data_IF_350244763497
#
_entry.id   IF_350244763497
#
_cell.length_a   1.000
_cell.length_b   1.000
_cell.length_c   1.000
_cell.angle_alpha   90.00
_cell.angle_beta   90.00
_cell.angle_gamma   90.00
#
_symmetry.space_group_name_H-M   'P 1'
#
loop_
_entity.id
_entity.type
_entity.pdbx_description
1 polymer ?
#
# COMPACT_ATOMS: atom_id res chain seq x y z
N UNK A 1 0.53 -25.33 -5.93
CA UNK A 1 0.27 -24.46 -4.47
C UNK A 1 -0.47 -23.54 -5.27
N UNK A 2 0.06 -23.02 -6.35
CA UNK A 2 -0.95 -21.77 -6.63
C UNK A 2 -2.36 -21.98 -7.15
N UNK A 3 -2.57 -22.72 -8.16
CA UNK A 3 -3.67 -23.24 -8.52
C UNK A 3 -4.72 -23.89 -7.45
N UNK A 4 -4.17 -24.43 -6.26
CA UNK A 4 -5.00 -24.91 -5.39
C UNK A 4 -5.99 -23.75 -4.57
N UNK A 5 -4.75 -22.60 -4.54
CA UNK A 5 -5.30 -21.07 -3.62
C UNK A 5 -6.17 -20.40 -4.68
N UNK A 6 -6.15 -20.69 -6.06
CA UNK A 6 -6.90 -19.90 -6.92
C UNK A 6 -8.04 -20.53 -7.00
N UNK A 7 -8.41 -22.02 -7.17
CA UNK A 7 -9.67 -23.11 -7.07
C UNK A 7 -9.88 -22.86 -6.04
N UNK A 8 -9.59 -22.39 -4.63
CA UNK A 8 -10.18 -22.20 -3.09
C UNK A 8 -10.25 -20.92 -3.33
N UNK A 9 -10.50 -20.06 -3.52
CA UNK A 9 -10.56 -18.48 -3.79
C UNK A 9 -12.02 -18.53 -4.53
N UNK A 10 -11.64 -18.64 -6.04
CA UNK A 10 -12.95 -18.76 -6.53
C UNK A 10 -13.49 -19.47 -6.13
N UNK A 11 -13.99 -20.80 -5.23
CA UNK A 11 -14.85 -21.50 -5.01
C UNK A 11 -15.98 -20.52 -3.78
N UNK A 12 -14.51 -20.14 -3.23
CA UNK A 12 -15.13 -19.09 -1.93
C UNK A 12 -15.95 -17.80 -2.39
N UNK A 13 -15.37 -16.88 -3.71
CA UNK A 13 -15.97 -16.28 -4.44
C UNK A 13 -17.80 -16.60 -4.56
N UNK A 14 -17.66 -17.92 -5.43
CA UNK A 14 -18.90 -18.08 -5.89
C UNK A 14 -20.22 -18.31 -4.78
N UNK A 15 -19.28 -19.65 -3.58
CA UNK A 15 -20.11 -19.55 -2.18
C UNK A 15 -20.62 -18.30 -1.58
N UNK A 16 -19.47 -17.72 -1.26
CA UNK A 16 -20.40 -16.07 -0.81
C UNK A 16 -21.19 -15.80 -1.94
N UNK A 17 -20.75 -15.61 -2.89
CA UNK A 17 -22.21 -14.76 -3.97
C UNK A 17 -23.73 -15.46 -4.01
N UNK A 18 -23.34 -17.34 -3.78
CA UNK A 18 -24.66 -17.71 -3.96
C UNK A 18 -25.11 -17.29 -2.47
N UNK A 19 -24.98 -17.48 -0.89
CA UNK A 19 -25.08 -17.21 -0.57
C UNK A 19 -26.07 -15.65 0.16
N UNK A 20 -25.21 -14.80 -0.51
CA UNK A 20 -25.50 -13.31 -0.69
C UNK A 20 -26.79 -13.28 -1.10
N UNK A 21 -26.86 -13.96 -2.45
CA UNK A 21 -28.00 -14.14 -3.58
C UNK A 21 -29.55 -14.75 -3.06
N UNK A 22 -29.61 -15.68 -1.78
CA UNK A 22 -30.16 -15.78 -1.33
C UNK A 22 -30.91 -15.13 -0.52
N UNK A 23 -30.01 -14.04 0.28
CA UNK A 23 -30.40 -12.63 1.31
C UNK A 23 -30.95 -11.82 0.11
N UNK A 24 -31.11 -11.67 -0.90
CA UNK A 24 -30.96 -10.50 -1.96
C UNK A 24 -32.53 -10.82 -2.19
N UNK A 25 -33.17 -12.30 -2.49
CA UNK A 25 -34.68 -13.00 -3.02
C UNK A 25 -35.45 -13.01 -1.89
N UNK A 26 -34.67 -12.98 -0.51
CA UNK A 26 -36.10 -12.33 0.56
C UNK A 26 -36.00 -11.10 0.63
N UNK A 27 -35.20 -10.29 0.25
CA UNK A 27 -35.63 -8.55 0.18
C UNK A 27 -36.42 -8.65 -1.11
N UNK A 28 -35.73 -8.61 -2.10
CA UNK A 28 -36.64 -8.01 -4.00
C UNK A 28 -36.90 -9.34 -4.25
N UNK A 29 -38.40 -9.19 -5.09
CA UNK A 29 -38.96 -10.38 -5.73
C UNK A 29 -38.68 -10.34 -6.91
N UNK A 30 -38.09 -8.75 -7.77
CA UNK A 30 -37.97 -8.35 -8.85
C UNK A 30 -36.59 -9.23 -9.77
N UNK A 31 -36.93 -10.11 -10.84
CA UNK A 31 -35.72 -10.67 -11.21
C UNK A 31 -35.02 -10.24 -11.76
N UNK A 32 -34.84 -9.17 -12.04
CA UNK A 32 -33.64 -8.71 -13.18
C UNK A 32 -32.57 -8.00 -11.95
N UNK A 33 -33.09 -7.38 -10.67
CA UNK A 33 -32.07 -7.42 -9.72
C UNK A 33 -31.18 -8.48 -9.17
N UNK A 34 -31.42 -9.86 -9.56
CA UNK A 34 -31.60 -10.87 -9.38
C UNK A 34 -29.79 -11.20 -10.82
N UNK A 35 -30.35 -11.10 -11.43
CA UNK A 35 -29.79 -11.05 -13.07
C UNK A 35 -28.79 -10.42 -12.80
N UNK A 36 -28.94 -9.23 -12.65
CA UNK A 36 -27.41 -7.81 -12.20
C UNK A 36 -26.73 -8.20 -11.04
N UNK A 37 -27.04 -9.06 -10.35
CA UNK A 37 -26.36 -9.35 -9.23
C UNK A 37 -25.41 -10.57 -9.49
N UNK A 38 -25.58 -11.04 -10.11
CA UNK A 38 -24.82 -12.24 -11.09
C UNK A 38 -24.07 -11.88 -12.32
N UNK A 39 -24.79 -10.98 -13.03
CA UNK A 39 -23.46 -10.13 -13.55
C UNK A 39 -22.82 -9.41 -13.84
N UNK A 40 -23.37 -8.28 -12.20
CA UNK A 40 -21.59 -8.32 -11.62
C UNK A 40 -20.78 -9.28 -11.49
N UNK A 41 -21.03 -10.10 -10.59
CA UNK A 41 -20.14 -11.23 -10.15
C UNK A 41 -19.76 -11.67 -11.24
N UNK A 42 -20.22 -12.19 -12.25
CA UNK A 42 -19.61 -12.68 -13.52
C UNK A 42 -18.17 -11.37 -14.37
N UNK A 43 -18.86 -10.20 -14.20
CA UNK A 43 -17.97 -9.44 -14.97
C UNK A 43 -16.85 -9.29 -14.01
N UNK A 44 -17.16 -9.46 -13.14
CA UNK A 44 -15.62 -9.32 -11.60
C UNK A 44 -14.56 -10.24 -12.33
N UNK A 45 -14.68 -11.42 -12.53
CA UNK A 45 -14.04 -12.62 -12.27
C UNK A 45 -13.74 -12.52 -13.76
N UNK A 46 -14.85 -12.21 -15.17
CA UNK A 46 -14.21 -12.21 -16.33
C UNK A 46 -13.07 -11.31 -16.55
N UNK A 47 -13.34 -9.88 -15.80
CA UNK A 47 -12.18 -8.80 -15.83
C UNK A 47 -10.66 -9.16 -15.43
N UNK A 48 -10.89 -9.85 -14.22
CA UNK A 48 -9.97 -10.18 -13.63
C UNK A 48 -9.46 -11.19 -14.51
N UNK A 49 -9.81 -12.44 -14.83
CA UNK A 49 -8.90 -13.27 -15.92
C UNK A 49 -8.90 -12.42 -17.36
N UNK A 50 -9.09 -11.26 -17.76
CA UNK A 50 -8.84 -10.77 -18.72
C UNK A 50 -7.60 -10.07 -18.78
N UNK A 51 -7.47 -9.34 -17.70
CA UNK A 51 -5.94 -8.72 -16.87
C UNK A 51 -4.74 -9.79 -16.38
N UNK A 52 -5.49 -10.62 -16.11
CA UNK A 52 -4.58 -11.83 -15.82
C UNK A 52 -3.89 -12.40 -16.99
N UNK A 53 -4.22 -12.63 -17.97
CA UNK A 53 -4.06 -13.52 -19.10
C UNK A 53 -2.93 -12.08 -19.85
N UNK A 54 -3.99 -11.07 -20.30
CA UNK A 54 -2.82 -10.17 -20.88
C UNK A 54 -2.10 -8.91 -19.82
N UNK A 55 -1.70 -9.60 -18.92
CA UNK A 55 -0.53 -9.39 -17.76
C UNK A 55 0.89 -9.16 -18.72
N UNK A 56 1.48 -7.98 -18.76
CA UNK A 56 3.15 -8.28 -19.21
C UNK A 56 3.80 -8.90 -17.94
N UNK A 57 4.70 -9.21 -18.70
CA UNK A 57 5.69 -9.97 -17.92
C UNK A 57 6.27 -9.07 -16.45
N UNK A 58 5.83 -8.13 -15.92
CA UNK A 58 7.03 -7.27 -15.17
C UNK A 58 5.86 -6.00 -13.98
N UNK A 59 5.20 -5.84 -14.37
CA UNK A 59 3.98 -4.79 -13.89
C UNK A 59 2.70 -4.94 -13.26
N UNK A 60 2.45 -4.57 -12.50
CA UNK A 60 0.68 -4.69 -11.95
C UNK A 60 0.11 -3.53 -12.43
N UNK A 61 -0.02 -2.97 -13.09
CA UNK A 61 -0.60 -1.99 -13.99
C UNK A 61 -1.96 -1.31 -13.33
N UNK A 62 -2.23 -0.59 -13.35
CA UNK A 62 -3.12 0.39 -12.26
C UNK A 62 -4.51 -0.64 -13.03
N UNK A 63 -5.30 -0.79 -14.21
CA UNK A 63 -6.39 -1.83 -14.43
C UNK A 63 -6.27 -3.05 -13.39
N UNK A 64 -5.23 -4.01 -13.67
CA UNK A 64 -4.96 -5.10 -13.13
C UNK A 64 -5.18 -4.68 -11.40
N UNK A 65 -4.78 -3.95 -11.12
CA UNK A 65 -4.90 -3.42 -9.31
C UNK A 65 -6.52 -3.34 -9.36
N UNK A 66 -7.29 -2.39 -9.95
CA UNK A 66 -8.38 -2.15 -9.69
C UNK A 66 -9.39 -3.23 -10.26
N UNK A 67 -8.66 -4.81 -10.87
CA UNK A 67 -9.57 -5.86 -11.05
C UNK A 67 -9.46 -6.48 -9.96
N UNK A 68 -8.21 -6.64 -9.22
CA UNK A 68 -7.97 -7.98 -7.99
C UNK A 68 -8.82 -6.73 -6.87
N UNK A 69 -9.19 -5.26 -6.77
CA UNK A 69 -9.52 -4.92 -5.69
C UNK A 69 -11.56 -5.01 -5.91
N UNK A 70 -12.04 -5.01 -6.85
CA UNK A 70 -12.92 -5.36 -7.36
C UNK A 70 -13.72 -6.58 -6.97
N UNK A 71 -12.70 -7.75 -7.22
CA UNK A 71 -12.70 -8.93 -6.42
C UNK A 71 -13.03 -8.75 -4.84
N UNK A 72 -12.03 -8.78 -4.69
CA UNK A 72 -11.83 -8.51 -2.87
C UNK A 72 -12.78 -7.82 -2.40
N UNK A 73 -13.44 -6.66 -3.18
CA UNK A 73 -14.31 -5.92 -2.91
C UNK A 73 -15.60 -6.91 -2.50
N UNK A 74 -15.72 -6.77 -3.84
CA UNK A 74 -17.25 -7.99 -4.17
C UNK A 74 -17.19 -9.60 -2.65
N UNK A 75 -15.95 -10.07 -2.47
CA UNK A 75 -15.26 -10.85 -1.44
C UNK A 75 -15.78 -10.42 0.16
N UNK A 76 -15.53 -8.93 0.70
CA UNK A 76 -16.40 -8.50 1.54
C UNK A 76 -17.63 -8.14 1.72
N UNK A 77 -18.12 -7.84 0.69
CA UNK A 77 -19.71 -7.60 0.52
C UNK A 77 -20.13 -8.82 0.78
N UNK A 78 -19.92 -9.60 -0.09
CA UNK A 78 -20.45 -11.19 0.10
C UNK A 78 -20.41 -11.89 1.44
N UNK A 79 -18.91 -11.79 2.65
CA UNK A 79 -18.66 -11.92 3.84
C UNK A 79 -19.67 -11.27 4.41
N UNK A 80 -19.94 -9.83 4.29
CA UNK A 80 -21.17 -9.47 5.44
C UNK A 80 -22.16 -9.29 5.46
N UNK A 81 -22.57 -10.15 4.28
CA UNK A 81 -24.13 -10.00 3.82
C UNK A 81 -24.41 -11.59 4.36
N UNK A 82 -23.50 -12.26 4.26
CA UNK A 82 -23.60 -13.69 4.73
C UNK A 82 -23.32 -14.15 6.01
N UNK A 83 -22.62 -13.26 6.79
CA UNK A 83 -22.50 -13.50 8.09
C UNK A 83 -23.62 -13.62 8.98
N UNK A 84 -24.55 -12.45 8.86
CA UNK A 84 -25.67 -12.96 10.13
C UNK A 84 -25.99 -14.15 9.59
N UNK A 85 -26.71 -14.25 8.35
CA UNK A 85 -27.60 -14.84 7.87
C UNK A 85 -27.08 -16.62 8.28
N UNK A 86 -25.50 -16.47 8.11
CA UNK A 86 -24.85 -17.87 8.26
C UNK A 86 -24.88 -18.38 9.84
N UNK A 87 -25.07 -17.43 10.69
CA UNK A 87 -24.71 -17.40 12.19
C UNK A 87 -26.20 -17.86 12.59
N UNK A 88 -27.60 -17.31 11.83
CA UNK A 88 -28.87 -18.17 12.04
C UNK A 88 -29.07 -19.30 11.47
N UNK A 89 -28.84 -19.71 10.71
CA UNK A 89 -28.92 -21.29 10.01
C UNK A 89 -27.99 -21.82 11.11
N UNK A 90 -26.55 -21.66 11.55
CA UNK A 90 -26.56 -22.23 11.95
C UNK A 90 -26.90 -22.57 13.45
N UNK A 91 -27.84 -21.50 14.33
CA UNK A 91 -28.29 -21.14 14.96
C UNK A 91 -29.14 -22.10 15.17
N UNK A 92 -29.89 -22.30 14.03
CA UNK A 92 -31.28 -23.06 13.42
C UNK A 92 -30.93 -24.28 13.45
N UNK A 93 -29.58 -24.68 13.18
CA UNK A 93 -29.01 -26.19 12.85
C UNK A 93 -29.29 -26.95 14.53
N UNK A 94 -28.24 -26.21 15.06
CA UNK A 94 -28.07 -26.61 16.41
C UNK A 94 -29.42 -26.87 17.72
N UNK A 95 -30.56 -25.39 17.44
CA UNK A 95 -31.46 -26.07 18.01
C UNK A 95 -32.41 -27.18 17.38
N UNK A 96 -31.95 -27.18 15.99
CA UNK A 96 -32.89 -28.38 15.55
C UNK A 96 -32.16 -29.89 16.30
N UNK A 97 -31.11 -30.13 16.21
CA UNK A 97 -30.34 -31.22 16.91
C UNK A 97 -30.47 -31.21 17.93
N UNK A 98 -30.90 -30.42 18.98
CA UNK A 98 -31.06 -30.68 20.30
C UNK A 98 -32.93 -30.66 20.62
N UNK A 99 -33.51 -30.40 19.72
CA UNK A 99 -34.85 -30.37 19.51
C UNK A 99 -35.70 -31.93 19.98
N UNK A 100 -35.73 -32.57 21.18
CA UNK A 100 -36.40 -33.98 20.55
C UNK A 100 -38.14 -33.69 19.78
N UNK A 101 -38.65 -32.75 20.17
CA UNK A 101 -39.61 -32.89 19.54
C UNK A 101 -39.28 -31.91 18.09
N UNK A 102 -40.06 -33.18 16.85
CA UNK A 102 -40.00 -33.02 15.25
C UNK A 102 -40.94 -31.37 15.35
N UNK A 103 -41.14 -29.81 16.04
CA UNK A 103 -41.17 -28.67 15.91
C UNK A 103 -41.35 -28.74 14.36
N UNK A 104 -42.14 -28.50 13.64
CA UNK A 104 -42.42 -27.61 12.54
C UNK A 104 -42.65 -26.07 13.01
N UNK A 105 -41.32 -26.15 13.16
CA UNK A 105 -40.41 -24.50 13.70
C UNK A 105 -41.14 -23.64 12.75
N UNK A 106 -42.21 -22.87 12.72
CA UNK A 106 -42.72 -21.95 11.60
C UNK A 106 -41.57 -21.53 11.09
N UNK A 107 -41.36 -21.15 9.59
CA UNK A 107 -40.97 -20.37 8.39
C UNK A 107 -41.19 -18.63 9.18
N UNK A 108 -39.87 -18.07 9.95
CA UNK A 108 -40.40 -16.58 10.08
C UNK A 108 -39.77 -15.82 9.33
N UNK A 109 -40.39 -15.27 8.32
CA UNK A 109 -40.02 -15.05 7.01
C UNK A 109 -39.65 -13.70 7.32
N UNK A 110 -40.51 -12.58 7.91
CA UNK A 110 -39.95 -11.73 9.03
C UNK A 110 -38.47 -11.23 9.39
N UNK A 111 -38.38 -12.66 10.45
CA UNK A 111 -36.72 -12.76 10.77
C UNK A 111 -36.04 -12.99 9.31
N UNK A 112 -35.97 -13.68 9.07
CA UNK A 112 -35.12 -14.05 7.92
C UNK A 112 -34.87 -12.46 6.66
N UNK A 113 -36.25 -11.85 6.46
CA UNK A 113 -36.21 -10.40 5.88
C UNK A 113 -34.98 -9.06 6.57
N UNK A 114 -35.49 -9.35 8.34
CA UNK A 114 -34.98 -8.45 8.91
C UNK A 114 -32.65 -9.00 9.10
N UNK A 115 -32.88 -10.09 9.02
CA UNK A 115 -31.40 -10.53 9.05
C UNK A 115 -30.84 -10.04 7.71
N UNK A 116 -31.22 -10.63 6.61
CA UNK A 116 -30.78 -10.37 5.44
C UNK A 116 -30.87 -8.61 5.37
N UNK A 117 -31.51 -7.57 5.70
CA UNK A 117 -31.62 -6.05 5.82
C UNK A 117 -30.54 -5.84 6.25
N UNK A 118 -29.99 -6.59 7.70
CA UNK A 118 -28.79 -6.04 8.57
C UNK A 118 -27.63 -6.58 7.86
N UNK A 119 -27.43 -7.55 7.27
CA UNK A 119 -26.16 -7.97 6.67
C UNK A 119 -26.17 -6.93 5.69
N UNK A 120 -27.15 -6.97 4.27
CA UNK A 120 -26.59 -5.63 3.85
C UNK A 120 -26.44 -4.11 4.08
N UNK A 121 -27.11 -3.71 5.09
CA UNK A 121 -26.62 -2.49 6.14
C UNK A 121 -25.10 -2.89 6.59
N UNK A 122 -25.08 -3.95 7.05
CA UNK A 122 -23.14 -3.79 7.57
C UNK A 122 -22.25 -4.25 6.54
N UNK A 123 -22.68 -4.77 5.54
CA UNK A 123 -22.20 -4.97 3.72
C UNK A 123 -21.83 -3.25 3.31
N UNK A 124 -22.78 -2.31 3.58
CA UNK A 124 -22.61 -0.76 2.91
C UNK A 124 -21.32 -0.42 3.82
N UNK A 125 -21.25 -0.59 5.18
CA UNK A 125 -19.76 0.00 5.73
C UNK A 125 -18.66 -0.23 4.93
N UNK A 126 -18.22 -1.34 4.96
CA UNK A 126 -16.72 -1.35 3.91
C UNK A 126 -17.15 -1.08 2.57
N UNK A 127 -18.14 -1.22 1.88
CA UNK A 127 -18.07 -0.72 1.16
C UNK A 127 -18.44 0.38 0.52
N UNK A 128 -18.79 1.41 1.24
CA UNK A 128 -18.63 3.15 1.18
C UNK A 128 -17.19 3.35 1.73
N UNK A 129 -16.67 2.51 2.52
CA UNK A 129 -14.81 3.10 2.99
C UNK A 129 -13.80 2.83 2.19
N UNK A 130 -14.13 1.48 1.35
CA UNK A 130 -13.17 1.19 -0.22
C UNK A 130 -13.48 1.92 -1.25
N UNK A 131 -14.88 2.51 -0.97
CA UNK A 131 -15.48 3.44 -2.25
C UNK A 131 -14.58 5.08 -1.76
N UNK A 132 -14.24 5.30 -0.48
CA UNK A 132 -13.75 6.74 -0.66
C UNK A 132 -12.31 6.54 -0.35
N UNK A 133 -11.70 5.12 0.05
CA UNK A 133 -10.21 4.93 0.11
C UNK A 133 -9.87 5.05 -1.24
N UNK A 134 -10.91 4.32 -2.52
CA UNK A 134 -10.26 4.48 -4.03
C UNK A 134 -10.44 6.16 -4.65
N UNK A 135 -11.43 6.73 -4.25
CA UNK A 135 -11.55 7.94 -4.36
C UNK A 135 -10.87 9.11 -4.31
N UNK A 136 -10.76 9.53 -2.98
CA UNK A 136 -10.48 10.32 -2.00
C UNK A 136 -9.25 10.08 -0.82
N UNK A 137 -9.40 9.21 -0.02
CA UNK A 137 -8.76 8.20 0.57
C UNK A 137 -7.36 8.56 0.36
N UNK A 138 -6.77 7.88 -0.83
CA UNK A 138 -5.25 7.93 -1.70
C UNK A 138 -4.33 8.93 -1.72
N UNK A 139 -5.30 10.19 -1.94
CA UNK A 139 -4.88 11.57 -2.16
C UNK A 139 -5.03 12.92 -0.79
N UNK A 140 -5.97 11.68 0.06
CA UNK A 140 -6.02 12.87 1.27
C UNK A 140 -4.61 13.17 2.30
N UNK A 141 -3.58 13.73 1.39
CA UNK A 141 -2.20 14.13 1.71
C UNK A 141 -2.20 14.77 3.19
N UNK A 142 -1.49 14.36 4.00
CA UNK A 142 -1.27 15.39 5.49
C UNK A 142 -0.26 15.75 5.77
N UNK A 143 0.18 16.72 6.37
CA UNK A 143 1.17 17.22 6.87
C UNK A 143 1.53 17.22 8.15
N UNK A 144 1.94 16.50 9.01
CA UNK A 144 2.63 15.75 10.10
C UNK A 144 3.91 16.73 10.69
N UNK A 145 3.78 18.10 11.65
CA UNK A 145 4.51 18.26 12.37
C UNK A 145 5.20 18.04 13.55
N UNK A 146 6.83 17.90 13.46
CA UNK A 146 7.34 17.37 14.88
C UNK A 146 8.51 18.37 15.24
N UNK A 147 7.97 18.71 16.52
CA UNK A 147 9.75 19.80 16.84
C UNK A 147 10.65 18.84 17.49
N UNK A 148 11.82 18.14 17.15
CA UNK A 148 12.65 17.52 17.71
C UNK A 148 13.80 18.54 18.46
N UNK A 149 14.07 17.56 20.01
CA UNK A 149 15.20 18.85 20.95
C UNK A 149 16.34 17.55 21.01
N UNK A 150 17.41 18.62 20.23
CA UNK A 150 18.66 17.65 20.84
C UNK A 150 19.63 18.65 21.48
N UNK A 151 20.56 18.69 22.50
CA UNK A 151 20.98 19.29 23.32
C UNK A 151 22.41 19.73 22.85
N UNK A 152 22.97 18.33 22.23
CA UNK A 152 24.07 19.16 20.99
C UNK A 152 24.15 19.11 19.65
N UNK A 153 22.98 19.48 19.49
CA UNK A 153 22.58 20.33 17.79
C UNK A 153 23.54 21.35 17.92
N UNK A 154 24.11 21.64 17.00
CA UNK A 154 25.11 22.97 16.49
C UNK A 154 23.83 23.98 16.45
N UNK A 155 24.15 25.10 16.88
CA UNK A 155 23.72 26.61 16.59
C UNK A 155 22.84 26.92 15.53
N UNK A 156 23.60 26.99 14.80
CA UNK A 156 23.24 27.18 13.17
C UNK A 156 22.25 26.77 12.32
N UNK A 157 22.06 25.28 12.99
CA UNK A 157 20.73 24.36 13.11
C UNK A 157 19.76 24.46 14.01
N UNK A 158 19.83 25.61 14.48
CA UNK A 158 18.27 25.45 15.33
C UNK A 158 17.03 25.69 14.34
N UNK A 159 16.10 25.60 14.81
CA UNK A 159 15.15 26.15 13.87
C UNK A 159 15.03 24.87 12.33
N UNK A 160 16.00 24.53 11.83
CA UNK A 160 16.28 23.87 10.79
C UNK A 160 14.79 22.47 10.45
N UNK A 161 14.98 22.98 9.32
CA UNK A 161 13.08 22.26 9.01
C UNK A 161 13.55 20.79 7.55
N UNK A 162 13.17 19.91 8.27
CA UNK A 162 13.29 18.70 7.33
C UNK A 162 11.97 18.06 6.92
N UNK A 163 11.90 17.98 5.42
CA UNK A 163 10.39 17.62 4.95
C UNK A 163 11.21 16.19 4.93
N UNK A 164 10.59 14.98 5.43
CA UNK A 164 10.64 13.57 4.43
C UNK A 164 9.26 12.96 4.27
N UNK A 165 9.67 12.58 2.66
CA UNK A 165 8.52 11.60 2.10
C UNK A 165 9.22 10.28 1.57
N UNK A 166 8.20 9.71 1.34
CA UNK A 166 8.65 8.16 1.72
C UNK A 166 6.97 7.45 0.60
N UNK A 167 7.42 6.07 -0.02
CA UNK A 167 6.57 5.52 -0.43
C UNK A 167 5.93 5.78 -1.57
N UNK A 168 6.51 6.47 -2.40
CA UNK A 168 5.69 7.05 -3.24
C UNK A 168 5.05 6.41 -4.81
N UNK A 169 5.54 4.83 -4.90
CA UNK A 169 4.91 4.24 -5.49
C UNK A 169 4.28 4.84 -6.65
N UNK A 170 5.04 5.85 -7.51
CA UNK A 170 4.82 6.49 -8.66
C UNK A 170 3.69 5.84 -9.82
N UNK A 171 3.80 3.75 -10.21
CA UNK A 171 3.53 3.54 -10.93
C UNK A 171 2.03 3.27 -10.61
N UNK A 172 1.35 3.06 -9.32
CA UNK A 172 0.35 3.31 -8.95
C UNK A 172 -0.71 4.65 -9.18
N UNK A 173 0.29 5.38 -9.47
CA UNK A 173 -0.63 7.15 -9.85
C UNK A 173 -1.44 7.27 -10.86
N UNK A 174 -2.56 7.45 -11.09
CA UNK A 174 -3.64 7.83 -11.91
C UNK A 174 -3.83 8.80 -12.04
N UNK A 175 -3.65 10.09 -11.18
CA UNK A 175 -4.17 11.79 -11.47
C UNK A 175 -3.52 12.59 -11.35
N UNK A 176 -2.63 13.30 -12.21
CA UNK A 176 -1.48 14.33 -12.44
C UNK A 176 -2.11 15.40 -11.23
N UNK A 177 -3.34 15.89 -11.74
CA UNK A 177 -3.40 17.14 -10.62
C UNK A 177 -3.42 17.15 -8.63
N UNK A 178 -4.21 15.81 -8.48
CA UNK A 178 -3.48 15.08 -7.59
C UNK A 178 -2.22 15.18 -6.81
N UNK A 179 -1.14 14.13 -7.89
CA UNK A 179 -0.07 14.10 -7.72
C UNK A 179 0.61 15.76 -7.22
N UNK A 180 0.19 16.29 -8.36
CA UNK A 180 0.66 18.14 -8.59
C UNK A 180 0.58 18.68 -7.31
N UNK A 181 -0.76 18.45 -6.92
CA UNK A 181 -1.00 19.28 -5.48
C UNK A 181 -0.38 18.76 -4.55
N UNK A 182 0.10 17.26 -3.95
CA UNK A 182 0.90 16.53 -2.81
C UNK A 182 2.40 17.18 -3.38
N UNK A 183 3.14 17.66 -4.49
CA UNK A 183 3.91 18.19 -4.39
C UNK A 183 4.43 19.52 -4.23
N UNK A 184 2.99 20.42 -4.49
CA UNK A 184 2.92 21.75 -4.41
C UNK A 184 2.86 22.07 -2.93
N UNK A 185 2.26 20.40 -1.77
CA UNK A 185 1.92 20.85 -0.46
C UNK A 185 3.74 20.24 0.60
N UNK A 186 4.34 19.77 -0.54
CA UNK A 186 5.84 19.43 -0.02
C UNK A 186 6.50 20.65 -0.66
N UNK A 187 6.58 21.61 -1.25
CA UNK A 187 6.97 22.53 -1.64
C UNK A 187 7.15 23.88 -0.70
N UNK A 188 5.70 23.88 0.03
CA UNK A 188 4.52 24.61 0.53
C UNK A 188 5.22 24.95 2.15
N UNK A 189 6.06 23.47 2.44
CA UNK A 189 6.73 23.76 3.71
C UNK A 189 7.78 24.32 4.17
N UNK A 190 8.69 24.76 2.88
CA UNK A 190 9.35 25.22 3.20
C UNK A 190 11.16 24.76 4.04
N UNK A 191 11.03 23.70 3.70
CA UNK A 191 11.76 22.93 4.29
C UNK A 191 13.05 23.74 3.88
N UNK A 192 14.45 23.33 4.82
CA UNK A 192 15.76 23.37 4.39
C UNK A 192 16.27 22.44 3.79
N UNK A 193 15.88 21.41 3.95
CA UNK A 193 15.97 19.92 2.78
C UNK A 193 14.61 18.94 2.74
N UNK A 194 15.42 18.17 1.84
CA UNK A 194 13.85 17.40 1.47
C UNK A 194 14.51 16.08 1.34
N UNK A 195 14.03 14.91 2.49
CA UNK A 195 14.81 13.38 2.53
C UNK A 195 13.54 12.83 1.89
N UNK A 196 13.96 11.92 0.89
CA UNK A 196 13.26 10.92 0.31
C UNK A 196 13.51 9.80 0.71
N UNK A 197 13.06 8.72 1.29
CA UNK A 197 13.42 7.91 2.11
C UNK A 197 12.92 6.22 1.73
N UNK A 198 13.05 6.36 0.09
CA UNK A 198 12.85 4.84 -0.92
C UNK A 198 11.49 4.64 -1.50
N UNK A 199 11.27 3.54 -2.36
CA UNK A 199 10.06 3.48 -2.59
C UNK A 199 9.37 4.44 -3.47
N UNK A 200 10.51 4.65 -5.06
CA UNK A 200 9.68 5.85 -5.49
C UNK A 200 8.77 4.78 -6.97
N UNK A 201 9.01 3.47 -7.14
CA UNK A 201 8.74 2.68 -7.99
C UNK A 201 7.82 1.97 -7.05
N UNK A 202 6.78 0.87 -7.85
CA UNK A 202 6.42 -0.06 -8.24
C UNK A 202 7.78 -0.95 -8.00
N UNK A 203 8.32 -1.15 -9.18
CA UNK A 203 9.71 -2.26 -9.63
C UNK A 203 10.25 -1.54 -10.90
N UNK A 204 9.47 -0.74 -11.63
CA UNK A 204 10.21 -0.42 -12.85
C UNK A 204 10.54 1.32 -12.63
N UNK A 205 11.95 1.54 -13.36
CA UNK A 205 11.88 2.80 -13.32
C UNK A 205 10.85 3.21 -14.49
N UNK A 206 10.50 2.82 -15.69
CA UNK A 206 9.96 3.54 -16.94
C UNK A 206 8.71 4.42 -15.84
N UNK A 207 8.19 3.59 -15.01
CA UNK A 207 7.05 4.36 -13.91
C UNK A 207 7.05 5.57 -13.05
N UNK A 208 8.34 6.58 -13.36
CA UNK A 208 9.02 7.55 -13.25
C UNK A 208 8.00 8.68 -14.25
N UNK A 209 8.49 7.85 -15.66
CA UNK A 209 8.77 9.12 -16.72
C UNK A 209 7.73 9.76 -16.87
N UNK A 210 6.32 9.93 -16.42
CA UNK A 210 5.23 10.64 -16.84
C UNK A 210 4.76 11.33 -15.53
N UNK A 211 6.23 10.98 -14.23
CA UNK A 211 6.28 11.82 -13.27
C UNK A 211 7.75 13.07 -13.17
N UNK A 212 8.56 12.55 -13.84
CA UNK A 212 9.97 12.85 -13.40
C UNK A 212 9.60 14.85 -13.48
N UNK A 213 9.10 15.21 -14.94
CA UNK A 213 9.34 16.98 -14.90
C UNK A 213 8.51 17.42 -13.33
N UNK A 214 7.22 16.47 -13.14
CA UNK A 214 6.52 16.92 -11.47
C UNK A 214 7.57 17.12 -10.22
N UNK A 215 8.07 15.97 -10.36
CA UNK A 215 9.14 15.66 -8.94
C UNK A 215 10.53 16.30 -9.38
N UNK A 216 10.64 16.81 -10.32
CA UNK A 216 11.98 17.76 -10.15
C UNK A 216 11.76 18.72 -9.59
N UNK A 217 10.45 19.24 -9.55
CA UNK A 217 10.05 20.71 -9.10
C UNK A 217 10.33 20.77 -7.51
N UNK A 218 10.28 19.47 -7.04
CA UNK A 218 10.71 19.41 -5.82
C UNK A 218 11.97 20.06 -5.56
N UNK A 219 12.10 20.83 -4.34
CA UNK A 219 13.12 22.19 -3.85
C UNK A 219 13.04 22.48 -2.82
N UNK A 220 14.30 22.62 -2.18
CA UNK A 220 15.03 23.12 -0.75
C UNK A 220 16.35 23.66 -0.62
N UNK A 221 16.63 24.54 -0.23
CA UNK A 221 18.04 25.12 -0.03
C UNK A 221 19.46 24.51 0.00
N UNK A 222 19.12 23.57 0.76
CA UNK A 222 20.09 22.40 0.92
C UNK A 222 20.14 20.94 -0.09
N UNK A 223 18.76 21.14 -0.62
CA UNK A 223 18.60 20.15 -1.66
C UNK A 223 17.65 19.27 -1.48
N UNK A 224 17.82 18.15 -2.39
CA UNK A 224 16.73 17.01 -2.05
C UNK A 224 17.51 15.98 -2.33
N UNK A 225 17.46 14.69 -1.07
CA UNK A 225 18.06 13.54 -1.07
C UNK A 225 17.38 12.89 -1.20
N UNK A 226 17.90 11.37 -1.77
CA UNK A 226 17.01 10.14 -1.63
C UNK A 226 17.78 9.19 -1.48
N UNK A 227 17.29 7.87 -0.81
CA UNK A 227 17.84 6.70 -0.50
C UNK A 227 16.95 5.25 -1.10
N UNK A 228 17.43 4.20 -1.77
CA UNK A 228 16.43 2.99 -2.27
C UNK A 228 15.66 2.66 -1.64
N UNK A 229 14.33 2.14 -1.26
CA UNK A 229 13.31 1.45 -0.94
C UNK A 229 13.13 0.09 -1.20
N UNK A 230 13.28 -1.05 -0.60
CA UNK A 230 12.90 -2.41 -0.96
C UNK A 230 12.22 -2.74 -2.92
N UNK A 231 11.11 -1.46 -2.96
CA UNK A 231 10.71 -1.73 -4.25
C UNK A 231 11.83 -1.31 -5.30
N UNK A 232 12.72 -0.32 -5.08
CA UNK A 232 13.20 0.39 -6.00
C UNK A 232 14.10 -0.46 -6.63
N UNK A 233 14.71 -1.70 -5.60
CA UNK A 233 15.53 -2.62 -6.63
C UNK A 233 14.89 -3.72 -7.97
N UNK A 234 13.77 -3.92 -7.97
CA UNK A 234 12.91 -4.32 -9.16
C UNK A 234 12.84 -5.70 -8.25
N UNK A 235 12.35 -6.08 -6.95
CA UNK A 235 12.65 -7.67 -6.53
C UNK A 235 11.29 -8.05 -6.67
N UNK A 236 10.33 -7.70 -7.04
CA UNK A 236 8.88 -7.83 -6.93
C UNK A 236 8.48 -8.47 -8.43
N UNK A 237 9.49 -8.23 -9.32
CA UNK A 237 8.90 -8.44 -10.68
C UNK A 237 10.14 -9.45 -11.22
N UNK A 238 9.59 -10.36 -12.45
CA UNK A 238 10.30 -11.32 -12.92
C UNK A 238 11.20 -10.42 -14.40
N UNK A 239 12.42 -10.97 -14.29
CA UNK A 239 12.96 -10.17 -15.48
C UNK A 239 13.16 -11.71 -16.24
N UNK A 240 13.63 -10.60 -17.75
CA UNK A 240 14.46 -11.76 -18.37
C UNK A 240 15.82 -12.05 -18.32
N UNK A 241 16.49 -11.11 -17.46
CA UNK A 241 18.05 -11.51 -17.36
C UNK A 241 18.45 -10.64 -15.97
N UNK A 242 19.52 -11.08 -15.56
CA UNK A 242 19.90 -9.82 -14.60
C UNK A 242 20.20 -8.57 -14.98
N UNK A 243 20.91 -8.77 -15.99
CA UNK A 243 21.72 -7.52 -16.83
C UNK A 243 20.44 -6.74 -16.96
N UNK A 244 18.88 -7.20 -17.47
CA UNK A 244 18.09 -6.31 -17.60
C UNK A 244 17.46 -5.60 -16.52
N UNK A 245 17.52 -6.63 -15.37
CA UNK A 245 17.30 -5.56 -13.48
C UNK A 245 18.26 -4.72 -13.55
N UNK A 246 19.76 -5.06 -13.71
CA UNK A 246 20.57 -3.94 -13.11
C UNK A 246 20.50 -2.72 -14.36
N UNK A 247 19.70 -2.80 -15.57
CA UNK A 247 19.63 -1.71 -16.37
C UNK A 247 18.69 -1.16 -16.21
N UNK A 248 17.65 -1.62 -15.35
CA UNK A 248 16.24 -0.29 -14.87
C UNK A 248 16.90 -0.39 -13.73
N UNK A 249 17.91 -0.52 -12.60
CA UNK A 249 18.37 -0.08 -11.61
C UNK A 249 19.47 1.25 -12.02
N UNK A 250 19.97 1.42 -12.93
CA UNK A 250 20.92 1.71 -13.49
C UNK A 250 19.84 3.29 -13.37
N UNK A 251 19.00 2.83 -14.45
CA UNK A 251 17.90 4.07 -15.46
C UNK A 251 17.36 4.49 -14.38
N UNK A 252 16.88 3.56 -12.92
CA UNK A 252 16.00 4.39 -11.71
C UNK A 252 17.39 5.69 -11.50
N UNK A 253 18.42 5.14 -10.76
CA UNK A 253 19.80 6.07 -10.27
C UNK A 253 19.32 7.25 -11.43
N UNK A 254 19.40 7.11 -12.51
CA UNK A 254 19.70 8.46 -13.65
C UNK A 254 18.50 9.67 -13.86
N UNK A 255 17.38 8.97 -13.90
CA UNK A 255 16.22 9.17 -13.10
C UNK A 255 16.30 10.12 -11.83
N UNK A 256 16.74 9.83 -10.95
CA UNK A 256 16.49 10.70 -9.73
C UNK A 256 17.72 11.57 -9.82
N UNK A 257 18.72 11.40 -10.17
CA UNK A 257 19.62 12.55 -11.13
C UNK A 257 19.35 13.64 -11.68
N UNK A 258 18.61 12.99 -12.66
CA UNK A 258 18.03 13.89 -13.53
C UNK A 258 16.63 15.02 -13.33
N UNK A 259 15.73 14.12 -11.67
CA UNK A 259 15.01 14.81 -11.30
C UNK A 259 15.94 16.63 -10.28
N UNK A 260 17.17 16.34 -10.64
CA UNK A 260 17.85 17.02 -9.41
C UNK A 260 18.14 16.18 -7.67
N UNK A 261 18.21 15.35 -7.86
CA UNK A 261 17.74 14.28 -6.62
C UNK A 261 19.38 13.92 -5.85
N UNK A 262 20.19 13.63 -4.89
CA UNK A 262 21.39 13.53 -4.49
C UNK A 262 21.03 12.04 -3.94
N UNK A 263 21.36 10.80 -4.66
CA UNK A 263 21.13 9.15 -4.37
C UNK A 263 22.23 9.07 -3.41
N UNK A 264 21.98 8.87 -2.15
CA UNK A 264 22.91 8.26 -1.18
C UNK A 264 23.08 6.80 -1.25
N UNK A 265 23.83 6.26 -1.84
CA UNK A 265 24.05 4.32 -1.60
C UNK A 265 25.34 4.40 -0.89
N UNK A 266 24.59 4.01 0.77
CA UNK A 266 25.32 4.29 1.72
C UNK A 266 26.80 5.16 1.67
N UNK A 267 26.51 6.37 1.27
CA UNK A 267 27.22 7.37 0.87
C UNK A 267 26.64 8.37 2.59
N UNK A 268 27.31 9.63 2.56
CA UNK A 268 26.98 10.19 3.46
C UNK A 268 27.70 11.62 2.62
N UNK A 269 26.84 12.88 3.16
CA UNK A 269 27.18 14.30 2.93
C UNK A 269 27.00 14.90 3.96
N UNK A 270 27.51 16.39 4.25
CA UNK A 270 28.01 17.29 5.22
C UNK A 270 26.75 18.07 4.61
N UNK A 271 26.08 18.50 5.29
CA UNK A 271 24.77 19.97 4.95
C UNK A 271 25.65 21.14 6.40
N UNK A 272 25.92 21.85 5.66
CA UNK A 272 26.97 23.46 6.43
C UNK A 272 26.07 24.23 6.32
N UNK A 273 26.13 24.88 8.00
CA UNK A 273 25.45 26.57 7.83
C UNK A 273 26.54 27.17 8.66
N UNK A 274 26.78 28.35 8.52
CA UNK A 274 27.18 29.65 9.11
C UNK A 274 28.84 28.80 9.89
N UNK A 275 29.86 27.60 9.19
CA UNK A 275 30.43 27.06 9.26
C UNK A 275 30.73 25.82 10.48
N UNK A 276 29.25 26.11 10.53
CA UNK A 276 28.98 24.33 11.66
C UNK A 276 28.55 23.33 10.64
N UNK A 277 28.46 22.30 11.00
CA UNK A 277 27.95 21.18 10.12
C UNK A 277 27.00 19.90 10.55
N UNK A 278 26.21 19.17 9.71
CA UNK A 278 25.88 17.99 10.43
C UNK A 278 25.79 16.72 9.00
N UNK A 279 26.31 16.06 9.85
CA UNK A 279 25.84 14.74 8.72
C UNK A 279 24.99 14.35 8.43
N UNK A 280 24.55 14.09 6.96
CA UNK A 280 23.53 13.30 6.42
C UNK A 280 24.35 11.93 5.64
N UNK A 281 23.42 10.86 6.45
CA UNK A 281 24.30 9.53 6.09
C UNK A 281 22.59 9.07 5.03
N UNK A 282 23.09 8.44 4.25
CA UNK A 282 22.05 7.67 3.47
C UNK A 282 22.61 5.90 3.31
N UNK A 283 21.17 5.04 3.78
CA UNK A 283 21.48 4.16 3.59
C UNK A 283 20.54 3.00 2.97
N UNK A 284 21.30 1.96 1.97
CA UNK A 284 20.69 1.34 1.62
C UNK A 284 19.35 0.10 2.10
N UNK A 285 18.27 -0.36 1.23
CA UNK A 285 17.74 -0.51 1.98
C UNK A 285 17.76 -1.98 2.92
N UNK A 286 18.39 -2.09 3.92
CA UNK A 286 17.92 -3.23 5.28
C UNK A 286 16.88 -3.40 5.81
N UNK A 287 16.65 -5.16 4.48
CA UNK A 287 15.90 -5.78 4.76
C UNK A 287 15.30 -6.64 6.02
N UNK A 288 14.18 -7.17 6.72
CA UNK A 288 14.42 -7.82 7.73
C UNK A 288 13.48 -9.01 6.99
N UNK A 289 14.06 -10.19 7.63
CA UNK A 289 12.93 -11.47 7.46
C UNK A 289 13.49 -11.90 5.89
N UNK A 290 12.38 -11.97 5.25
CA UNK A 290 12.39 -12.31 3.36
C UNK A 290 13.33 -10.94 2.24
N UNK A 291 13.15 -9.80 2.86
CA UNK A 291 13.48 -9.05 2.35
C UNK A 291 15.14 -8.95 2.06
N UNK A 292 15.15 -8.70 0.77
CA UNK A 292 16.67 -8.10 0.66
C UNK A 292 17.85 -7.36 1.34
N UNK A 293 18.42 -7.58 1.37
CA UNK A 293 19.35 -6.19 2.43
C UNK A 293 20.66 -6.11 1.52
N UNK A 294 20.49 -4.89 1.28
CA UNK A 294 21.13 -3.98 0.40
C UNK A 294 22.44 -3.42 0.86
N UNK A 295 22.18 -2.80 1.76
CA UNK A 295 22.87 -1.76 2.95
C UNK A 295 24.07 -2.68 3.52
N UNK A 296 25.40 -1.69 3.78
CA UNK A 296 26.07 -2.16 4.51
C UNK A 296 26.93 -2.91 5.44
N UNK A 297 26.03 -3.35 5.82
CA UNK A 297 26.41 -4.30 6.43
C UNK A 297 26.56 -5.49 6.37
N UNK A 298 26.07 -5.82 5.24
CA UNK A 298 26.30 -7.20 4.66
C UNK A 298 27.37 -7.69 3.95
N UNK A 299 27.98 -6.33 3.48
CA UNK A 299 29.31 -7.23 2.79
C UNK A 299 30.49 -7.23 3.84
N UNK A 300 30.49 -8.14 4.65
CA UNK A 300 31.55 -7.96 5.55
C UNK A 300 33.03 -8.53 4.61
N UNK A 301 32.98 -8.60 3.90
CA UNK A 301 34.14 -8.63 3.48
C UNK A 301 35.32 -7.83 2.52
N UNK A 302 34.28 -6.60 2.41
CA UNK A 302 34.88 -5.12 2.05
C UNK A 302 35.40 -4.54 3.24
N UNK A 303 36.63 -3.86 3.05
CA UNK A 303 36.85 -2.57 4.37
C UNK A 303 35.96 -1.45 4.55
N UNK A 304 35.10 -1.62 5.42
CA UNK A 304 34.05 -0.42 5.87
C UNK A 304 34.95 0.63 5.93
N UNK A 305 34.25 1.75 4.78
CA UNK A 305 34.41 3.15 5.08
C UNK A 305 34.79 3.61 6.37
N UNK A 306 33.63 3.36 6.64
CA UNK A 306 33.12 4.06 8.37
C UNK A 306 32.75 3.09 9.52
N UNK A 307 33.40 3.33 10.51
CA UNK A 307 32.91 2.44 11.42
C UNK A 307 31.65 2.92 12.47
N UNK A 308 30.50 2.63 12.07
CA UNK A 308 29.69 3.02 12.33
C UNK A 308 29.60 2.49 13.71
N UNK A 309 30.13 3.36 15.01
CA UNK A 309 30.19 3.15 16.38
C UNK A 309 29.09 2.58 16.94
N UNK A 310 29.27 1.64 17.62
CA UNK A 310 27.95 0.92 18.58
C UNK A 310 27.34 1.86 19.04
N UNK A 311 28.14 3.32 19.52
CA UNK A 311 27.35 3.98 20.47
C UNK A 311 26.00 4.95 20.23
N UNK A 312 26.01 5.04 18.62
CA UNK A 312 24.91 5.52 17.76
C UNK A 312 23.81 5.02 18.11
N UNK A 313 23.57 3.70 18.57
CA UNK A 313 22.12 3.28 19.04
C UNK A 313 21.94 2.97 20.19
N UNK A 314 23.13 3.25 21.09
CA UNK A 314 23.09 2.60 22.44
C UNK A 314 22.26 4.16 23.09
N UNK A 315 22.55 5.33 22.66
CA UNK A 315 21.86 6.50 23.54
C UNK A 315 20.65 6.68 22.94
N UNK A 316 19.98 6.26 22.24
CA UNK A 316 18.55 5.68 21.89
C UNK A 316 17.43 5.33 23.16
N UNK A 317 18.33 4.32 23.73
CA UNK A 317 17.87 3.50 25.19
C UNK A 317 17.64 4.27 26.03
N UNK A 318 18.54 4.93 26.67
CA UNK A 318 18.92 6.17 27.61
C UNK A 318 17.84 7.10 27.60
N UNK A 319 16.89 7.81 27.15
CA UNK A 319 16.32 9.03 26.85
C UNK A 319 14.60 8.42 26.55
N UNK A 320 14.49 7.25 26.56
CA UNK A 320 12.62 6.66 26.46
C UNK A 320 12.42 6.40 27.99
N UNK A 321 13.52 6.03 29.23
CA UNK A 321 12.71 6.34 30.27
C UNK A 321 12.80 7.46 31.55
N UNK A 322 12.10 8.20 31.04
CA UNK A 322 11.64 9.12 32.36
C UNK A 322 9.84 9.35 32.30
N UNK A 323 9.32 9.47 33.11
CA UNK A 323 7.49 9.57 33.34
C UNK A 323 7.29 10.81 32.78
#
# INVERSE_FOLDING_TARGET
MIYIILISIFTLYFLLSFYASRSLKTLVAARWIHWTFWGIAVAIVLNLLYHWFNRGKTVWSAPQQYAVAGLLTWLIICLFVSLPLLIEDITRLIRAFFSKKKQNAPRMPSRRKFISMLGWGLAAIPFASILYAIFKGKYNYKVWKYTLYFPDLPKAFDGYRITQISDIHCGSFDNYEKIRYGVELINAQKSDVILFTGDLVNNLAEEVHNWKSLFATLHAPDGVFSIMGNHDYGDYSSWESVEAKRKNLEHLFDLQKEMGWDLLLNEHRYLERNGEKIALIGVENWGRGRFSKYGXXXNTDEPRPYSFSRNCFAREKEHSAHP
#
